data_IF_853612026370
#
_entry.id   IF_853612026370
#
_cell.length_a   1.000
_cell.length_b   1.000
_cell.length_c   1.000
_cell.angle_alpha   90.00
_cell.angle_beta   90.00
_cell.angle_gamma   90.00
#
_symmetry.space_group_name_H-M   'P 1'
#
loop_
_entity.id
_entity.type
_entity.pdbx_description
1 polymer ?
#
# COMPACT_ATOMS: atom_id res chain seq x y z
N UNK A 1 17.45 6.99 5.19
CA UNK A 1 18.74 7.10 5.89
C UNK A 1 19.42 7.97 7.20
N UNK A 2 18.69 8.90 7.08
CA UNK A 2 18.87 9.42 8.86
C UNK A 2 18.20 9.22 9.82
N UNK A 3 16.84 8.53 9.57
CA UNK A 3 15.81 8.07 10.50
C UNK A 3 15.92 6.64 10.97
N UNK A 4 16.80 5.90 9.83
CA UNK A 4 16.88 4.90 10.52
C UNK A 4 17.68 4.52 11.61
N UNK A 5 18.58 5.11 11.83
CA UNK A 5 19.50 5.57 13.12
C UNK A 5 19.19 5.84 14.11
N UNK A 6 18.54 6.45 14.28
CA UNK A 6 17.72 7.02 15.61
C UNK A 6 16.41 6.03 16.23
N UNK A 7 15.61 5.29 15.06
CA UNK A 7 14.66 4.52 15.57
C UNK A 7 15.71 3.44 15.90
N UNK A 8 16.48 2.91 15.48
CA UNK A 8 17.55 2.15 15.98
C UNK A 8 18.04 2.19 17.35
N UNK A 9 18.32 3.16 17.66
CA UNK A 9 18.55 3.54 19.04
C UNK A 9 17.32 2.80 20.20
N UNK A 10 15.83 2.88 19.53
CA UNK A 10 15.11 2.55 20.76
C UNK A 10 15.43 0.84 20.89
N UNK A 11 14.48 0.43 22.11
CA UNK A 11 14.70 -0.70 22.46
C UNK A 11 13.09 -1.53 21.47
N UNK A 12 13.16 -2.93 21.24
CA UNK A 12 12.48 -3.69 20.19
C UNK A 12 10.92 -3.30 20.35
N UNK A 13 10.67 -2.96 21.76
CA UNK A 13 8.88 -2.43 22.24
C UNK A 13 8.65 -1.16 22.28
N UNK A 14 9.82 -0.40 22.47
CA UNK A 14 9.22 0.91 21.98
C UNK A 14 9.34 1.09 20.44
N UNK A 15 9.93 0.56 19.47
CA UNK A 15 9.76 0.11 18.50
C UNK A 15 8.53 0.22 17.75
N UNK A 16 7.70 -1.40 18.61
CA UNK A 16 6.50 -1.60 18.23
C UNK A 16 5.87 -0.50 18.72
N UNK A 17 5.32 -0.13 19.40
CA UNK A 17 4.55 0.70 20.04
C UNK A 17 4.03 2.08 19.32
N UNK A 18 5.79 2.85 18.66
CA UNK A 18 5.85 3.71 17.69
C UNK A 18 5.56 3.20 16.54
N UNK A 19 5.36 2.19 15.95
CA UNK A 19 4.64 1.86 14.70
C UNK A 19 3.29 1.08 14.53
N UNK A 20 2.70 1.34 15.76
CA UNK A 20 1.67 1.21 15.88
C UNK A 20 0.77 2.45 16.15
N UNK A 21 0.95 3.70 17.38
CA UNK A 21 0.78 4.98 17.21
C UNK A 21 1.03 5.39 15.82
N UNK A 22 1.76 5.79 15.12
CA UNK A 22 2.27 6.15 13.86
C UNK A 22 0.81 5.58 12.47
N UNK A 23 1.11 3.85 12.86
CA UNK A 23 -0.17 3.11 11.72
C UNK A 23 -1.43 3.89 11.94
N UNK A 24 -1.83 4.09 13.54
CA UNK A 24 -3.17 4.34 13.64
C UNK A 24 -3.63 5.77 13.51
N UNK A 25 -2.49 6.88 13.72
CA UNK A 25 -2.68 8.24 13.09
C UNK A 25 -2.75 8.23 11.73
N UNK A 26 -1.96 7.33 10.96
CA UNK A 26 -2.38 7.60 9.59
C UNK A 26 -3.35 7.21 9.48
N UNK A 27 -4.12 5.83 9.47
CA UNK A 27 -5.41 5.48 9.67
C UNK A 27 -6.43 6.46 9.37
N UNK A 28 -6.28 7.73 10.61
CA UNK A 28 -7.26 8.45 10.34
C UNK A 28 -6.99 10.01 9.93
N UNK A 29 -6.11 9.57 9.20
CA UNK A 29 -6.11 10.52 7.90
C UNK A 29 -5.42 12.21 8.81
N UNK A 30 -4.20 11.92 9.26
CA UNK A 30 -3.75 13.12 10.67
C UNK A 30 -2.59 13.88 9.25
N UNK A 31 -2.69 14.84 9.09
CA UNK A 31 -1.38 15.71 8.28
C UNK A 31 -0.05 15.21 7.84
N UNK A 32 0.68 14.92 7.08
CA UNK A 32 1.68 14.30 6.81
C UNK A 32 2.97 14.95 7.88
N UNK A 33 2.86 16.84 7.24
CA UNK A 33 3.64 17.06 7.94
C UNK A 33 3.52 17.34 10.00
N UNK A 34 2.22 17.17 10.41
CA UNK A 34 1.85 17.14 11.52
C UNK A 34 2.14 15.60 12.03
N UNK A 35 2.15 14.61 11.21
CA UNK A 35 2.47 13.48 11.40
C UNK A 35 4.05 13.02 11.82
N UNK A 36 4.62 13.85 11.12
CA UNK A 36 6.43 13.78 11.16
C UNK A 36 6.65 14.65 12.32
N UNK A 37 5.96 15.82 12.71
CA UNK A 37 6.21 16.15 14.47
C UNK A 37 5.86 15.28 15.41
N UNK A 38 4.45 14.74 15.27
CA UNK A 38 4.16 13.96 16.68
C UNK A 38 5.06 12.41 15.96
N UNK A 39 5.58 12.24 14.71
CA UNK A 39 6.33 10.93 15.22
C UNK A 39 7.82 11.21 15.83
N UNK A 40 8.87 12.74 15.73
CA UNK A 40 9.66 13.04 16.43
C UNK A 40 9.82 13.49 17.55
N UNK A 41 8.16 13.80 18.48
CA UNK A 41 8.08 13.87 19.34
C UNK A 41 7.96 12.52 20.54
N UNK A 42 7.24 11.78 19.85
CA UNK A 42 7.40 10.21 20.38
C UNK A 42 8.29 9.39 20.22
N UNK A 43 8.82 10.00 19.62
CA UNK A 43 10.66 9.13 19.66
C UNK A 43 11.55 9.86 20.61
N UNK A 44 11.26 11.23 20.40
CA UNK A 44 11.88 11.50 22.01
C UNK A 44 11.31 11.69 23.27
N UNK A 45 10.39 11.31 22.94
CA UNK A 45 9.58 10.69 24.95
C UNK A 45 10.07 9.15 25.04
N UNK A 46 9.98 8.31 23.91
CA UNK A 46 10.64 6.83 23.71
C UNK A 46 12.04 7.23 24.53
N UNK A 47 12.66 7.50 23.73
CA UNK A 47 14.28 7.73 24.32
C UNK A 47 14.66 8.08 25.76
N UNK A 48 13.98 9.00 26.13
CA UNK A 48 13.98 9.83 27.26
C UNK A 48 13.33 8.66 28.41
N UNK A 49 12.03 7.82 28.14
CA UNK A 49 11.75 7.15 28.93
C UNK A 49 12.96 5.75 29.76
N UNK A 50 13.08 5.57 28.01
CA UNK A 50 14.24 4.10 27.64
C UNK A 50 15.78 4.65 29.30
N UNK A 51 16.27 5.93 28.92
CA UNK A 51 17.13 6.50 29.84
C UNK A 51 16.66 6.18 31.10
N UNK A 52 15.54 6.46 31.57
CA UNK A 52 14.93 6.39 33.09
C UNK A 52 14.92 4.87 33.47
N UNK A 53 14.68 4.11 32.44
CA UNK A 53 14.82 2.60 32.60
C UNK A 53 13.20 2.24 32.92
N UNK A 54 11.98 2.70 32.06
CA UNK A 54 10.72 3.25 32.00
C UNK A 54 10.67 2.49 30.84
N UNK A 55 8.94 1.90 30.94
CA UNK A 55 8.25 1.00 29.65
C UNK A 55 7.64 2.03 29.33
N UNK A 56 7.15 1.46 27.28
CA UNK A 56 6.93 2.30 26.67
C UNK A 56 5.19 2.58 27.23
N UNK A 57 4.76 1.44 27.94
CA UNK A 57 3.45 1.10 28.37
C UNK A 57 3.32 2.19 29.87
N UNK A 58 4.20 2.93 30.37
CA UNK A 58 4.44 3.77 31.36
C UNK A 58 4.46 5.31 31.02
N UNK A 59 4.83 5.38 29.85
CA UNK A 59 4.59 6.60 29.17
C UNK A 59 3.37 7.01 28.44
N UNK A 60 2.90 5.79 27.94
CA UNK A 60 2.02 5.64 26.78
C UNK A 60 -0.09 5.70 27.93
N UNK A 61 0.67 5.42 28.66
CA UNK A 61 -0.63 4.46 29.82
C UNK A 61 -1.39 3.03 29.45
N UNK A 62 -1.96 3.24 30.02
CA UNK A 62 -2.73 1.48 29.71
C UNK A 62 -3.52 1.67 28.47
N UNK A 63 -3.87 2.45 27.69
CA UNK A 63 -4.84 2.85 26.31
C UNK A 63 -4.04 3.91 25.25
N UNK A 64 -2.85 3.15 24.62
CA UNK A 64 -2.24 4.26 23.96
C UNK A 64 -3.44 4.58 22.92
N UNK A 65 -4.81 3.97 22.51
CA UNK A 65 -5.55 4.44 21.77
C UNK A 65 -6.15 6.09 22.23
N UNK A 66 -6.41 6.28 23.63
CA UNK A 66 -6.69 7.27 23.63
C UNK A 66 -5.89 8.31 24.00
N UNK A 67 -4.42 8.31 24.07
CA UNK A 67 -3.73 8.91 23.88
C UNK A 67 -3.18 9.69 22.22
N UNK A 68 -3.31 9.06 21.49
CA UNK A 68 -3.73 9.00 19.95
C UNK A 68 -4.93 9.41 19.71
N UNK A 69 -6.07 9.31 20.38
CA UNK A 69 -7.44 10.35 20.15
C UNK A 69 -6.82 11.72 20.62
N UNK A 70 -6.41 12.12 21.66
CA UNK A 70 -6.27 13.42 22.33
C UNK A 70 -5.22 13.59 21.36
N UNK A 71 -4.23 13.42 20.65
CA UNK A 71 -2.96 14.15 19.97
C UNK A 71 -4.03 14.44 18.40
N UNK A 72 -5.42 13.22 17.90
CA UNK A 72 -6.22 13.69 16.76
C UNK A 72 -6.84 14.80 17.17
N UNK A 73 -6.91 15.25 18.48
CA UNK A 73 -7.96 16.24 18.75
C UNK A 73 -7.70 17.36 18.89
N UNK A 74 -5.71 17.66 19.49
CA UNK A 74 -4.98 18.92 18.77
C UNK A 74 -4.67 18.94 17.44
N UNK A 75 -4.75 18.10 16.70
CA UNK A 75 -4.40 18.16 15.09
C UNK A 75 -4.97 18.11 14.45
N UNK A 76 -4.89 18.72 13.25
CA UNK A 76 -6.11 19.13 12.00
C UNK A 76 -5.68 18.13 10.88
N UNK A 77 -7.08 17.33 11.13
CA UNK A 77 -7.37 16.46 10.09
C UNK A 77 -7.14 17.00 8.83
N UNK A 78 -6.55 16.32 8.15
CA UNK A 78 -6.60 16.42 6.57
C UNK A 78 -8.24 16.70 6.30
N UNK A 79 -8.09 17.75 4.90
CA UNK A 79 -9.25 18.37 4.66
C UNK A 79 -10.26 16.96 3.62
N UNK A 80 -11.11 16.85 3.61
CA UNK A 80 -12.07 15.63 3.01
C UNK A 80 -11.49 15.86 1.31
N UNK A 81 -11.40 16.73 0.96
CA UNK A 81 -11.10 17.02 -0.23
C UNK A 81 -9.10 15.60 -1.19
N UNK A 82 -8.41 16.49 -0.15
CA UNK A 82 -6.87 16.09 0.39
C UNK A 82 -7.44 14.52 0.70
N UNK A 83 -8.08 13.95 1.21
CA UNK A 83 -8.02 12.58 1.49
C UNK A 83 -8.82 11.88 0.66
N UNK A 84 -9.26 12.27 -0.23
CA UNK A 84 -10.25 11.52 -1.26
C UNK A 84 -8.81 11.61 -2.74
N UNK A 85 -8.34 12.77 -3.08
CA UNK A 85 -7.22 12.73 -3.81
C UNK A 85 -6.07 11.68 -3.60
N UNK A 86 -5.89 11.63 -2.18
CA UNK A 86 -4.94 10.87 -1.77
C UNK A 86 -4.92 9.30 -2.12
N UNK A 87 -6.17 8.73 -1.67
CA UNK A 87 -6.84 7.91 -1.88
C UNK A 87 -7.34 7.19 -2.85
N UNK A 88 -7.81 8.14 -4.12
CA UNK A 88 -7.77 8.12 -6.06
C UNK A 88 -6.52 8.24 -6.22
N UNK A 89 -5.38 8.55 -5.98
CA UNK A 89 -3.84 8.72 -6.24
C UNK A 89 -3.76 7.11 -6.01
N UNK A 90 -3.47 7.11 -4.77
CA UNK A 90 -3.26 5.10 -4.50
C UNK A 90 -3.68 4.35 -5.18
N UNK A 91 -5.12 4.60 -5.60
CA UNK A 91 -5.77 3.74 -6.10
C UNK A 91 -5.31 3.55 -7.49
N UNK A 92 -5.51 4.78 -8.28
CA UNK A 92 -5.21 5.16 -9.28
C UNK A 92 -3.99 4.52 -10.09
N UNK A 93 -2.93 4.64 -8.84
CA UNK A 93 -1.16 3.77 -9.16
C UNK A 93 -1.34 2.30 -8.88
N UNK A 94 -1.74 2.21 -8.11
CA UNK A 94 -2.46 0.38 -7.41
C UNK A 94 -2.31 0.22 -8.80
N UNK A 95 -4.04 0.56 -9.22
CA UNK A 95 -4.37 0.03 -10.71
C UNK A 95 -3.63 -0.05 -11.65
N UNK A 96 -2.44 1.04 -11.99
CA UNK A 96 -1.91 1.02 -13.25
C UNK A 96 -0.43 0.14 -13.11
N UNK A 97 -0.11 0.30 -11.85
CA UNK A 97 0.87 -0.90 -11.55
C UNK A 97 0.36 -2.57 -11.32
N UNK A 98 -0.73 -2.97 -11.40
CA UNK A 98 -1.42 -4.33 -11.80
C UNK A 98 -1.54 -4.31 -13.24
N UNK A 99 -2.11 -3.52 -13.80
CA UNK A 99 -1.78 -3.28 -15.38
C UNK A 99 -0.84 -3.56 -16.17
N UNK A 100 0.11 -3.11 -15.84
CA UNK A 100 1.46 -3.06 -16.36
C UNK A 100 2.24 -4.50 -15.85
N UNK A 101 2.09 -5.03 -14.46
CA UNK A 101 2.58 -6.05 -14.17
C UNK A 101 1.77 -7.44 -14.93
N UNK A 102 0.69 -7.32 -15.27
CA UNK A 102 -0.29 -8.24 -16.28
C UNK A 102 0.27 -8.39 -17.67
N UNK A 103 0.44 -6.96 -17.69
CA UNK A 103 1.09 -6.69 -19.57
C UNK A 103 2.93 -7.92 -19.30
N UNK A 104 3.51 -7.54 -18.57
CA UNK A 104 4.92 -7.88 -18.03
C UNK A 104 5.02 -9.24 -18.08
N UNK A 105 4.04 -10.26 -17.45
CA UNK A 105 3.73 -11.67 -17.36
C UNK A 105 2.78 -12.13 -18.42
N UNK A 106 2.08 -11.53 -19.44
CA UNK A 106 1.42 -12.07 -19.93
C UNK A 106 2.58 -12.72 -21.60
N UNK A 107 3.57 -12.45 -21.39
CA UNK A 107 4.55 -12.94 -22.60
C UNK A 107 4.26 -12.40 -23.21
N UNK A 108 3.52 -11.12 -23.71
CA UNK A 108 3.74 -10.05 -24.74
C UNK A 108 4.81 -9.45 -25.17
N UNK A 109 5.85 -9.07 -24.14
CA UNK A 109 7.40 -9.07 -24.40
C UNK A 109 8.21 -9.86 -24.83
N UNK A 110 8.09 -11.10 -24.38
CA UNK A 110 9.05 -12.45 -25.36
C UNK A 110 8.26 -12.26 -26.48
N UNK A 111 7.16 -12.09 -27.22
CA UNK A 111 6.40 -12.26 -28.33
C UNK A 111 7.05 -11.31 -28.90
N UNK A 112 6.59 -10.00 -28.89
CA UNK A 112 7.16 -8.88 -29.61
C UNK A 112 8.98 -8.58 -29.87
N UNK A 113 9.71 -8.87 -28.75
CA UNK A 113 11.22 -9.11 -28.76
C UNK A 113 11.41 -10.28 -29.85
N UNK A 114 10.94 -11.81 -30.01
CA UNK A 114 10.58 -12.41 -30.89
C UNK A 114 10.67 -12.06 -32.17
N UNK A 115 9.68 -11.07 -32.49
CA UNK A 115 8.82 -10.69 -33.65
C UNK A 115 9.50 -9.44 -34.09
N UNK A 116 10.59 -8.90 -33.18
CA UNK A 116 11.61 -7.99 -33.90
C UNK A 116 13.07 -8.15 -34.24
N UNK A 117 13.11 -9.54 -33.64
CA UNK A 117 14.58 -10.51 -34.04
C UNK A 117 14.13 -11.38 -35.23
N UNK A 118 13.12 -11.82 -35.41
CA UNK A 118 12.69 -12.50 -36.91
C UNK A 118 12.04 -11.84 -37.56
N UNK A 119 11.88 -10.25 -37.63
CA UNK A 119 11.14 -9.58 -38.72
C UNK A 119 9.17 -10.17 -39.10
N UNK A 120 8.79 -10.57 -38.01
CA UNK A 120 7.23 -10.75 -38.46
C UNK A 120 6.46 -10.10 -38.19
N UNK A 121 5.28 -9.72 -38.82
CA UNK A 121 4.59 -8.73 -38.70
C UNK A 121 4.11 -9.23 -37.19
N UNK A 122 4.11 -8.16 -36.01
CA UNK A 122 3.57 -8.88 -34.94
C UNK A 122 2.09 -8.18 -35.00
N UNK A 123 0.84 -8.30 -34.42
CA UNK A 123 -0.28 -7.84 -34.49
C UNK A 123 -0.23 -7.37 -33.03
N UNK A 124 0.19 -6.45 -32.72
CA UNK A 124 -0.11 -5.15 -32.03
C UNK A 124 -0.87 -5.15 -31.04
N UNK A 125 -2.19 -6.28 -30.66
CA UNK A 125 -3.32 -6.03 -30.30
C UNK A 125 -3.19 -6.84 -28.63
N UNK A 126 -2.92 -6.06 -27.39
CA UNK A 126 -3.00 -6.90 -26.51
C UNK A 126 -4.64 -7.67 -26.16
N UNK A 127 -5.17 -8.52 -25.66
CA UNK A 127 -6.45 -9.23 -25.64
C UNK A 127 -6.54 -8.61 -24.31
N UNK A 128 -7.53 -7.69 -23.54
CA UNK A 128 -8.08 -7.52 -22.52
C UNK A 128 -9.07 -8.35 -22.27
N UNK A 129 -9.34 -9.64 -21.38
CA UNK A 129 -9.95 -10.54 -21.11
C UNK A 129 -11.09 -10.05 -20.03
N UNK A 130 -12.51 -10.01 -19.78
CA UNK A 130 -12.98 -10.00 -18.67
C UNK A 130 -12.87 -10.94 -17.46
N UNK A 131 -12.20 -11.48 -17.29
CA UNK A 131 -11.28 -11.78 -16.61
C UNK A 131 -10.14 -11.33 -15.85
N UNK A 132 -9.83 -10.47 -16.36
CA UNK A 132 -8.84 -9.35 -16.15
C UNK A 132 -9.35 -8.47 -15.37
N UNK A 133 -10.10 -7.59 -15.83
CA UNK A 133 -10.34 -6.64 -15.22
C UNK A 133 -11.47 -7.01 -14.06
N UNK A 134 -12.35 -8.66 -13.78
CA UNK A 134 -12.44 -9.03 -12.53
C UNK A 134 -11.39 -9.26 -11.58
N UNK A 135 -10.37 -9.53 -11.82
CA UNK A 135 -8.97 -10.46 -11.19
C UNK A 135 -8.67 -9.03 -10.69
N UNK A 136 -8.42 -7.34 -11.33
CA UNK A 136 -7.59 -6.40 -11.13
C UNK A 136 -9.12 -5.85 -9.89
N UNK A 137 -10.11 -5.60 -9.96
CA UNK A 137 -11.32 -5.39 -8.88
C UNK A 137 -10.86 -6.12 -8.09
N UNK A 138 -11.15 -7.44 -7.89
CA UNK A 138 -10.46 -8.48 -6.48
C UNK A 138 -9.33 -8.57 -5.82
N UNK A 139 -8.24 -8.08 -6.48
CA UNK A 139 -7.18 -7.99 -5.98
C UNK A 139 -7.13 -7.07 -5.44
N UNK A 140 -7.61 -5.64 -6.10
CA UNK A 140 -7.56 -4.14 -4.92
C UNK A 140 -8.20 -4.44 -4.11
N UNK A 141 -9.36 -4.87 -4.22
CA UNK A 141 -10.34 -4.86 -3.06
C UNK A 141 -9.67 -6.48 -1.86
N UNK A 142 -8.66 -6.77 -2.21
CA UNK A 142 -8.37 -7.39 -1.39
C UNK A 142 -7.27 -7.40 -0.95
N UNK A 143 -6.37 -6.05 -1.39
CA UNK A 143 -5.46 -5.18 -0.87
C UNK A 143 -5.88 -4.33 0.18
N UNK A 144 -6.97 -3.47 -0.28
CA UNK A 144 -7.71 -2.77 0.41
C UNK A 144 -7.92 -3.08 1.54
N UNK A 145 -9.07 -4.29 2.07
CA UNK A 145 -9.01 -5.08 2.87
C UNK A 145 -7.83 -5.56 3.59
N UNK A 146 -7.02 -6.05 3.47
CA UNK A 146 -5.72 -6.38 4.09
C UNK A 146 -4.83 -5.00 4.98
N UNK A 147 -5.29 -3.93 4.15
CA UNK A 147 -4.46 -2.87 4.59
C UNK A 147 -5.70 -2.31 6.30
N UNK A 148 -7.18 -2.15 5.82
CA UNK A 148 -7.91 -1.92 6.78
C UNK A 148 -7.97 -3.22 8.18
N UNK A 149 -7.69 -4.42 7.28
CA UNK A 149 -7.24 -5.00 8.47
C UNK A 149 -6.40 -5.03 9.45
N UNK A 150 -4.84 -5.13 8.69
CA UNK A 150 -4.01 -4.30 9.35
C UNK A 150 -4.24 -3.36 10.21
N UNK A 151 -4.43 -2.35 9.95
CA UNK A 151 -4.68 -1.10 10.51
C UNK A 151 -5.52 -0.99 11.87
N UNK A 152 -6.18 -1.90 12.24
CA UNK A 152 -6.99 -2.40 12.77
C UNK A 152 -6.64 -3.32 13.81
N UNK A 153 -5.37 -3.85 13.94
CA UNK A 153 -4.80 -4.96 14.61
C UNK A 153 -3.70 -4.01 15.44
N UNK A 154 -3.06 -3.49 16.27
CA UNK A 154 -2.18 -3.12 16.76
C UNK A 154 -0.91 -4.44 16.70
N UNK A 155 -0.13 -4.04 16.66
CA UNK A 155 1.38 -5.00 16.54
C UNK A 155 1.86 -4.92 18.00
N UNK A 156 1.61 -4.13 18.81
CA UNK A 156 1.95 -4.32 20.67
C UNK A 156 1.00 -5.42 21.28
N UNK A 157 -0.08 -6.33 20.64
CA UNK A 157 -0.85 -7.10 20.83
C UNK A 157 -0.26 -8.63 19.73
N UNK A 158 0.88 -8.42 19.08
CA UNK A 158 1.40 -9.17 18.41
C UNK A 158 2.68 -9.69 19.05
N UNK A 159 2.34 -11.06 19.66
CA UNK A 159 3.39 -12.01 19.87
C UNK A 159 4.19 -12.48 18.71
N UNK A 160 5.61 -12.96 19.14
CA UNK A 160 5.90 -13.64 18.05
C UNK A 160 5.53 -14.68 17.13
N UNK A 161 5.02 -15.51 17.49
CA UNK A 161 4.39 -16.58 17.05
C UNK A 161 3.02 -16.19 16.08
N UNK A 162 2.44 -14.79 16.24
CA UNK A 162 1.57 -14.43 15.14
C UNK A 162 1.90 -13.52 14.25
N UNK A 163 3.34 -13.06 14.36
CA UNK A 163 4.06 -12.29 13.23
C UNK A 163 4.67 -13.65 11.89
N UNK A 164 4.42 -14.63 12.33
CA UNK A 164 4.94 -15.88 10.62
C UNK A 164 3.52 -16.04 11.02
N UNK A 165 2.47 -16.30 11.43
CA UNK A 165 1.09 -16.18 11.06
C UNK A 165 0.21 -15.24 10.03
N UNK A 166 0.85 -13.98 10.64
CA UNK A 166 0.12 -12.61 9.75
C UNK A 166 1.34 -12.56 8.72
N UNK A 167 2.58 -12.73 8.19
CA UNK A 167 2.93 -13.32 7.09
C UNK A 167 2.74 -14.58 6.44
N UNK A 168 2.16 -15.68 6.97
CA UNK A 168 1.44 -17.11 6.34
C UNK A 168 0.06 -16.38 5.72
N UNK A 169 -0.54 -15.67 6.33
CA UNK A 169 -1.85 -14.97 5.54
C UNK A 169 -2.03 -13.99 5.06
N UNK A 170 -0.97 -13.33 5.05
CA UNK A 170 -1.03 -12.60 3.72
C UNK A 170 -0.68 -12.91 2.63
N UNK A 171 0.37 -14.02 2.40
CA UNK A 171 0.97 -14.76 1.70
C UNK A 171 -0.22 -15.87 1.23
N UNK A 172 -1.13 -16.48 1.72
CA UNK A 172 -2.06 -17.11 1.46
C UNK A 172 -3.04 -16.34 0.52
N UNK A 173 -3.19 -15.35 1.21
CA UNK A 173 -4.40 -14.24 0.39
C UNK A 173 -3.91 -13.96 -0.96
N UNK A 174 -2.85 -13.71 -0.83
CA UNK A 174 -1.83 -13.40 -2.30
C UNK A 174 -2.17 -14.38 -2.75
N UNK A 175 -1.48 -15.68 -2.73
CA UNK A 175 -1.78 -17.24 -3.80
C UNK A 175 -3.39 -17.32 -3.57
N UNK A 176 -4.25 -17.35 -2.97
CA UNK A 176 -5.53 -17.59 -3.17
C UNK A 176 -6.03 -16.21 -4.23
N UNK A 177 -5.40 -15.45 -4.22
CA UNK A 177 -5.87 -13.96 -5.15
C UNK A 177 -5.29 -14.33 -6.71
N UNK A 178 -4.25 -14.89 -6.80
CA UNK A 178 -3.81 -15.12 -8.07
C UNK A 178 -3.80 -16.88 -8.23
N UNK A 179 -4.70 -17.04 -7.61
CA UNK A 179 -5.38 -18.51 -8.23
C UNK A 179 -6.65 -18.65 -8.48
N UNK A 180 -7.67 -17.59 -7.71
CA UNK A 180 -8.37 -17.11 -8.20
C UNK A 180 -8.30 -16.04 -9.90
N UNK A 181 -7.84 -15.76 -9.82
CA UNK A 181 -7.18 -14.56 -11.27
C UNK A 181 -7.06 -15.90 -12.06
N UNK A 182 -5.90 -16.74 -12.11
CA UNK A 182 -6.04 -17.74 -12.83
C UNK A 182 -7.63 -18.75 -13.35
N UNK A 183 -8.13 -18.88 -12.20
CA UNK A 183 -9.50 -19.81 -12.23
C UNK A 183 -9.73 -18.50 -13.24
N UNK A 184 -10.77 -17.11 -12.96
CA UNK A 184 -11.30 -16.37 -13.31
C UNK A 184 -11.19 -16.00 -14.73
N UNK A 185 -9.45 -16.30 -15.12
CA UNK A 185 -8.67 -16.06 -17.20
C UNK A 185 -9.27 -17.28 -17.24
N UNK A 186 -9.41 -18.82 -17.09
CA UNK A 186 -9.97 -19.78 -17.29
C UNK A 186 -11.64 -20.17 -17.75
N UNK A 187 -12.51 -19.75 -16.53
CA UNK A 187 -13.50 -19.63 -17.02
C UNK A 187 -14.11 -18.31 -17.95
N UNK A 188 -13.91 -16.82 -17.87
CA UNK A 188 -14.51 -16.12 -18.42
C UNK A 188 -13.49 -15.72 -19.78
N UNK A 189 -13.22 -16.50 -20.64
CA UNK A 189 -12.15 -16.01 -21.93
C UNK A 189 -12.38 -14.83 -23.21
N UNK A 190 -13.24 -14.22 -22.80
CA UNK A 190 -14.52 -13.56 -23.49
C UNK A 190 -13.45 -12.22 -23.48
N UNK A 191 -13.14 -11.89 -24.89
CA UNK A 191 -12.19 -10.97 -25.02
C UNK A 191 -13.77 -9.41 -25.40
N UNK A 192 -13.23 -8.73 -24.40
CA UNK A 192 -13.65 -7.36 -24.47
C UNK A 192 -13.19 -6.59 -25.22
N UNK A 193 -11.88 -6.27 -25.43
CA UNK A 193 -11.36 -5.16 -26.70
C UNK A 193 -9.70 -5.83 -26.60
N UNK A 194 -9.88 -5.22 -28.17
CA UNK A 194 -8.06 -5.13 -27.96
C UNK A 194 -7.31 -3.73 -28.53
N UNK A 195 -7.02 -3.49 -27.35
CA UNK A 195 -6.53 -1.89 -27.01
C UNK A 195 -4.99 -2.44 -27.79
N UNK A 196 -4.86 -1.14 -28.73
CA UNK A 196 -2.97 -1.39 -29.22
C UNK A 196 -2.24 -0.62 -28.48
N UNK A 197 -0.98 -1.55 -28.16
CA UNK A 197 -0.13 -1.50 -27.38
C UNK A 197 0.58 0.02 -26.60
N UNK A 198 0.51 1.21 -27.91
CA UNK A 198 0.13 2.50 -28.10
C UNK A 198 -0.41 3.00 -26.75
N UNK A 199 -1.84 2.44 -26.95
CA UNK A 199 -2.47 3.32 -26.02
C UNK A 199 -2.50 2.50 -24.46
N UNK A 200 -2.33 1.49 -24.50
CA UNK A 200 -1.65 1.11 -22.84
C UNK A 200 -0.70 1.98 -22.38
N UNK A 201 0.73 2.05 -23.59
CA UNK A 201 1.86 3.15 -22.79
C UNK A 201 1.41 4.57 -22.80
N UNK A 202 -0.01 5.19 -23.70
CA UNK A 202 -0.29 6.66 -23.38
C UNK A 202 -0.87 6.46 -22.18
N UNK A 203 -1.97 5.56 -21.41
CA UNK A 203 -2.53 5.34 -21.09
C UNK A 203 -1.87 4.97 -19.50
N UNK A 204 -0.70 4.69 -19.07
CA UNK A 204 0.32 4.61 -18.49
C UNK A 204 0.99 5.74 -17.91
N UNK A 205 1.34 6.43 -19.36
CA UNK A 205 2.11 7.96 -18.98
C UNK A 205 0.99 9.13 -18.70
N UNK A 206 -0.18 8.87 -19.22
CA UNK A 206 -1.24 9.87 -18.93
C UNK A 206 -1.65 9.64 -17.33
N UNK A 207 -1.75 8.40 -16.91
CA UNK A 207 -1.73 7.83 -15.18
C UNK A 207 -0.96 8.49 -14.38
N UNK A 208 0.67 8.36 -15.16
CA UNK A 208 1.33 8.65 -14.37
C UNK A 208 1.48 10.58 -13.95
N UNK A 209 1.32 10.91 -14.84
CA UNK A 209 0.99 12.72 -15.40
C UNK A 209 0.09 12.93 -14.30
N UNK A 210 -1.06 12.20 -14.34
CA UNK A 210 -2.32 12.28 -13.47
C UNK A 210 -1.93 12.20 -11.70
N UNK A 211 -1.18 11.23 -11.44
CA UNK A 211 -0.83 11.12 -10.43
C UNK A 211 0.23 12.45 -10.07
N UNK A 212 1.00 12.64 -11.03
CA UNK A 212 1.87 13.41 -10.68
C UNK A 212 1.28 15.14 -10.31
N UNK A 213 0.48 15.31 -10.65
CA UNK A 213 -0.57 16.42 -10.79
C UNK A 213 -1.59 16.25 -9.44
N UNK A 214 -2.22 15.13 -9.09
CA UNK A 214 -2.85 15.11 -8.14
C UNK A 214 -1.73 15.53 -7.16
N UNK A 215 -0.30 14.82 -6.73
CA UNK A 215 0.51 14.40 -6.01
C UNK A 215 1.45 16.23 -5.58
N UNK A 216 0.26 17.24 -7.00
CA UNK A 216 0.99 18.56 -6.62
C UNK A 216 -0.11 19.51 -6.00
N UNK A 217 -1.10 18.56 -6.25
CA UNK A 217 -2.30 19.40 -5.25
C UNK A 217 -2.94 19.00 -4.14
N UNK A 218 -2.32 17.85 -3.66
CA UNK A 218 -2.50 17.69 -2.15
C UNK A 218 -1.48 17.96 -1.43
N UNK A 219 -0.39 18.76 -1.86
CA UNK A 219 0.78 19.39 -0.71
C UNK A 219 0.14 21.06 -0.61
#
# INVERSE_FOLDING_TARGET
MKRDSEVACLTEEGQRYLADILTYLRLKQMDEGELEAVADDLKAMFWEAQQRGEGPQQVLGRDFRAFCDDILAGAGRKRRRAVLCDWADTVLLGLLLLVGLDFLFSGAIGQAANALLHGSAYDWRWAITAGDLLTWGVLAAAVAGLYLWVGRTPLAERGTTRRTLSFGMGAGVMVLCLALAAVGRFLLPHVLFHPPLWGLAAALLLGYLAHRALCRLSR
#
